data_IF_021910526754
#
_entry.id   IF_021910526754
#
_cell.length_a   1.000
_cell.length_b   1.000
_cell.length_c   1.000
_cell.angle_alpha   90.00
_cell.angle_beta   90.00
_cell.angle_gamma   90.00
#
_symmetry.space_group_name_H-M   'P 1'
#
loop_
_entity.id
_entity.type
_entity.pdbx_description
1 polymer ?
#
# COMPACT_ATOMS: atom_id res chain seq x y z
N UNK A 1 3.69 -1.11 6.36
CA UNK A 1 3.40 -2.86 5.80
C UNK A 1 1.76 -2.36 5.87
N UNK A 2 1.04 -1.58 6.75
CA UNK A 2 -0.01 -1.41 7.00
C UNK A 2 -1.01 -1.07 5.11
N UNK A 3 -0.78 -0.20 4.71
CA UNK A 3 -0.79 -0.56 3.29
C UNK A 3 -1.07 -1.46 2.44
N UNK A 4 -0.70 -2.56 2.70
CA UNK A 4 -0.71 -3.53 2.11
C UNK A 4 -2.06 -4.36 2.45
N UNK A 5 -2.86 -4.23 3.75
CA UNK A 5 -4.35 -4.57 4.04
C UNK A 5 -4.70 -3.49 3.51
N UNK A 6 -4.42 -2.35 3.32
CA UNK A 6 -5.33 -1.47 2.51
C UNK A 6 -5.82 -1.60 0.92
N UNK A 7 -4.46 -1.79 0.34
CA UNK A 7 -4.77 -2.37 -1.03
C UNK A 7 -5.67 -3.76 -1.12
N UNK A 8 -5.10 -4.39 -0.05
CA UNK A 8 -5.95 -5.67 -0.29
C UNK A 8 -7.71 -5.44 -0.25
N UNK A 9 -7.92 -4.57 0.27
CA UNK A 9 -9.09 -4.53 0.56
C UNK A 9 -10.19 -3.58 -0.77
N UNK A 10 -9.18 -2.79 -0.99
CA UNK A 10 -9.40 -1.91 -2.64
C UNK A 10 -8.85 -3.38 -3.65
N UNK A 11 -8.79 -4.12 -3.95
CA UNK A 11 -8.34 -4.82 -5.12
C UNK A 11 -9.65 -5.83 -4.84
N UNK A 12 -9.45 -6.38 -3.96
CA UNK A 12 -10.93 -7.67 -2.97
C UNK A 12 -12.19 -6.97 -3.27
N UNK A 13 -12.24 -5.58 -3.31
CA UNK A 13 -13.54 -4.64 -3.65
C UNK A 13 -13.53 -4.28 -5.20
N UNK A 14 -12.74 -4.16 -6.09
CA UNK A 14 -12.37 -4.04 -7.62
C UNK A 14 -12.63 -5.54 -8.26
N UNK A 15 -12.16 -6.63 -7.53
CA UNK A 15 -12.75 -7.95 -8.11
C UNK A 15 -14.15 -8.44 -7.85
N UNK A 16 -14.71 -7.87 -6.33
CA UNK A 16 -16.07 -7.80 -6.43
C UNK A 16 -17.12 -6.86 -6.86
N UNK A 17 -16.47 -6.47 -8.19
CA UNK A 17 -17.15 -5.07 -8.53
C UNK A 17 -17.99 -3.77 -7.73
N UNK A 18 -17.41 -3.64 -6.78
CA UNK A 18 -17.65 -2.70 -5.38
C UNK A 18 -17.20 -1.50 -6.23
N UNK A 19 -15.55 -1.83 -7.04
CA UNK A 19 -14.76 -0.09 -7.05
C UNK A 19 -13.98 -0.48 -8.77
N UNK A 20 -14.49 0.59 -9.37
CA UNK A 20 -14.13 0.51 -10.72
C UNK A 20 -12.78 1.54 -10.97
N UNK A 21 -12.11 1.01 -11.76
CA UNK A 21 -10.86 1.32 -11.82
C UNK A 21 -10.81 2.97 -12.49
N UNK A 22 -11.60 3.01 -13.32
CA UNK A 22 -12.00 3.96 -13.87
C UNK A 22 -12.51 5.19 -13.44
N UNK A 23 -13.12 4.75 -11.84
CA UNK A 23 -14.52 5.52 -11.27
C UNK A 23 -13.33 6.52 -10.88
N UNK A 24 -13.84 8.15 -11.01
CA UNK A 24 -13.10 9.15 -10.25
C UNK A 24 -13.53 9.45 -8.93
N UNK A 25 -13.00 9.52 -7.69
CA UNK A 25 -13.01 9.82 -6.31
C UNK A 25 -12.52 11.56 -6.01
N UNK A 26 -13.31 12.18 -5.66
CA UNK A 26 -13.24 13.52 -5.29
C UNK A 26 -12.45 13.55 -4.04
N UNK A 27 -11.39 13.95 -3.74
CA UNK A 27 -10.20 14.19 -2.80
C UNK A 27 -10.88 15.04 -1.65
N UNK A 28 -11.21 14.60 -0.13
CA UNK A 28 -11.86 15.25 0.52
C UNK A 28 -10.56 15.88 1.13
N UNK A 29 -11.07 17.09 2.32
CA UNK A 29 -10.03 17.59 3.00
C UNK A 29 -8.98 17.31 3.97
N UNK A 30 -9.72 16.21 4.53
CA UNK A 30 -9.11 15.26 5.31
C UNK A 30 -7.71 14.30 4.58
N UNK A 31 -7.52 13.70 3.38
CA UNK A 31 -6.87 13.01 2.64
C UNK A 31 -6.21 14.07 2.17
N UNK A 32 -6.02 15.11 1.59
CA UNK A 32 -5.29 16.21 1.14
C UNK A 32 -4.51 16.67 2.09
N UNK A 33 -4.97 16.93 3.12
CA UNK A 33 -4.40 17.35 4.58
C UNK A 33 -3.23 16.12 5.05
N UNK A 34 -3.17 14.82 4.54
CA UNK A 34 -2.17 13.94 5.27
C UNK A 34 -0.76 14.07 4.39
N UNK A 35 0.10 13.94 6.22
CA UNK A 35 1.59 14.00 6.42
C UNK A 35 1.97 13.38 5.86
N UNK A 36 3.58 12.93 5.85
CA UNK A 36 4.20 12.22 5.21
C UNK A 36 4.58 11.79 4.32
N UNK A 37 4.60 10.41 3.69
CA UNK A 37 4.68 10.12 2.19
C UNK A 37 3.60 10.71 1.36
N UNK A 38 3.21 11.40 0.17
CA UNK A 38 2.23 11.53 -0.43
C UNK A 38 2.61 11.60 -1.85
N UNK A 39 1.31 12.10 -2.54
CA UNK A 39 1.69 12.50 -3.98
C UNK A 39 0.92 13.83 -4.05
N UNK A 40 0.62 14.91 -3.45
CA UNK A 40 -0.14 16.32 -2.75
C UNK A 40 -1.06 16.38 -3.74
N UNK A 41 -2.25 15.73 -3.52
CA UNK A 41 -4.02 15.51 -4.04
C UNK A 41 -4.09 16.72 -3.42
N UNK A 42 -4.81 17.37 -4.07
CA UNK A 42 -5.52 18.78 -3.68
C UNK A 42 -6.98 18.56 -2.99
N UNK A 43 -7.50 18.84 -2.23
CA UNK A 43 -8.76 19.02 -1.60
C UNK A 43 -9.77 19.32 -2.65
N UNK A 44 -11.01 18.93 -3.11
CA UNK A 44 -12.22 18.82 -4.06
C UNK A 44 -11.08 18.14 -5.59
N UNK A 45 -10.26 17.88 -6.05
CA UNK A 45 -9.95 17.45 -7.00
C UNK A 45 -10.45 15.92 -6.75
N UNK A 46 -10.33 15.77 -8.41
CA UNK A 46 -11.05 14.47 -9.09
C UNK A 46 -9.93 13.58 -9.53
N UNK A 47 -9.49 12.23 -9.02
CA UNK A 47 -8.57 11.46 -9.13
C UNK A 47 -9.46 9.67 -9.30
N UNK A 48 -8.82 9.04 -10.89
CA UNK A 48 -9.45 8.07 -10.83
C UNK A 48 -8.93 7.12 -9.77
N UNK A 49 -9.65 5.71 -9.36
CA UNK A 49 -8.89 4.91 -8.45
C UNK A 49 -7.76 4.22 -9.11
N UNK A 50 -7.72 4.12 -10.03
CA UNK A 50 -6.45 3.30 -10.79
C UNK A 50 -5.07 4.09 -10.31
N UNK A 51 -5.35 5.67 -10.28
CA UNK A 51 -4.19 6.39 -10.08
C UNK A 51 -3.91 6.78 -8.41
N UNK A 52 -5.19 6.52 -7.85
CA UNK A 52 -4.97 6.39 -6.40
C UNK A 52 -3.81 5.28 -5.97
N UNK A 53 -4.37 4.21 -6.55
CA UNK A 53 -3.88 2.82 -6.25
C UNK A 53 -2.50 2.66 -6.89
N UNK A 54 -1.95 3.02 -7.95
CA UNK A 54 -0.62 3.41 -8.44
C UNK A 54 0.23 4.39 -7.50
N UNK A 55 -0.46 5.72 -6.63
CA UNK A 55 0.21 6.18 -5.86
C UNK A 55 0.59 5.41 -4.63
N UNK A 56 -0.48 4.66 -4.12
CA UNK A 56 -0.49 3.92 -3.01
C UNK A 56 0.69 3.22 -3.14
N UNK A 57 0.81 2.06 -4.46
CA UNK A 57 1.82 1.07 -4.58
C UNK A 57 3.44 1.45 -4.36
N UNK A 58 3.46 2.72 -5.35
CA UNK A 58 4.36 3.24 -5.79
C UNK A 58 5.02 4.12 -5.09
N UNK A 59 4.77 5.22 -4.63
CA UNK A 59 4.65 6.26 -3.86
C UNK A 59 4.61 5.88 -2.35
N UNK A 60 4.00 5.09 -1.91
CA UNK A 60 3.64 4.94 -0.52
C UNK A 60 2.82 5.84 0.00
N UNK A 61 1.70 6.36 -0.96
CA UNK A 61 1.03 7.72 -0.70
C UNK A 61 0.21 7.62 0.64
N UNK A 62 0.15 8.66 1.60
CA UNK A 62 -1.07 8.43 2.75
C UNK A 62 -2.65 9.18 2.40
N UNK A 63 -2.06 10.38 1.66
CA UNK A 63 -3.08 11.24 0.93
C UNK A 63 -4.47 10.23 0.04
N UNK A 64 -3.70 9.27 -0.69
CA UNK A 64 -4.58 7.99 -1.42
C UNK A 64 -4.48 7.09 -0.64
N UNK A 65 -4.11 6.71 0.50
CA UNK A 65 -4.79 6.10 1.27
C UNK A 65 -5.63 6.57 1.65
N UNK A 66 -6.16 7.34 2.53
CA UNK A 66 -6.90 7.89 2.90
C UNK A 66 -8.35 7.97 2.33
N UNK A 67 -8.10 8.74 1.16
CA UNK A 67 -8.71 8.81 -0.45
C UNK A 67 -9.88 7.68 -0.56
N UNK A 68 -8.85 6.02 -0.71
CA UNK A 68 -9.75 5.14 -0.78
C UNK A 68 -10.29 4.59 0.51
N UNK A 69 -9.90 4.60 1.78
CA UNK A 69 -10.80 4.52 2.56
C UNK A 69 -12.22 4.91 2.81
N UNK A 70 -12.16 6.34 2.79
CA UNK A 70 -13.17 7.18 3.40
C UNK A 70 -14.36 6.51 1.34
N UNK A 71 -13.82 6.51 0.55
CA UNK A 71 -14.71 5.97 -0.92
C UNK A 71 -14.91 4.35 -0.46
N UNK A 72 -14.58 3.48 0.07
CA UNK A 72 -15.11 2.00 0.86
C UNK A 72 -15.38 1.92 1.59
N UNK A 73 -15.53 2.58 2.40
CA UNK A 73 -16.17 2.52 3.75
C UNK A 73 -17.00 4.19 4.68
N UNK A 74 -16.40 4.78 3.77
CA UNK A 74 -17.24 6.17 4.37
C UNK A 74 -16.18 7.13 5.56
N UNK A 75 -15.58 6.59 5.78
CA UNK A 75 -14.38 6.64 6.37
C UNK A 75 -13.11 6.30 6.86
N UNK A 76 -11.90 6.70 7.56
CA UNK A 76 -11.01 6.05 7.81
C UNK A 76 -11.07 4.93 9.32
N UNK A 77 -11.99 5.79 9.59
CA UNK A 77 -11.97 4.71 11.14
C UNK A 77 -13.16 3.55 10.56
N UNK A 78 -14.08 3.66 9.92
CA UNK A 78 -15.02 2.17 9.19
C UNK A 78 -13.94 1.59 8.45
N UNK A 79 -13.56 1.95 8.42
CA UNK A 79 -11.99 1.56 7.24
C UNK A 79 -11.42 0.52 7.95
N UNK A 80 -10.56 0.85 8.70
CA UNK A 80 -10.18 0.46 9.88
C UNK A 80 -10.49 -0.89 10.29
N UNK A 81 -11.96 -0.86 10.83
CA UNK A 81 -12.68 -2.24 10.66
C UNK A 81 -12.88 -2.52 10.48
N UNK A 82 -12.81 -2.51 8.79
CA UNK A 82 -12.68 -3.90 7.60
C UNK A 82 -11.69 -4.45 7.48
N UNK A 83 -10.68 -3.28 7.89
CA UNK A 83 -8.99 -3.94 8.34
C UNK A 83 -8.91 -5.08 9.51
N UNK A 84 -9.54 -4.84 10.48
CA UNK A 84 -8.98 -5.42 11.46
C UNK A 84 -9.83 -7.09 11.24
N UNK A 85 -11.29 -6.60 10.54
CA UNK A 85 -12.00 -7.68 10.54
C UNK A 85 -11.24 -8.68 9.40
N UNK A 86 -11.14 -8.16 8.15
CA UNK A 86 -9.88 -8.82 7.53
C UNK A 86 -9.02 -9.45 7.67
N UNK A 87 -8.09 -8.85 8.99
CA UNK A 87 -7.21 -9.82 9.58
C UNK A 87 -7.66 -10.77 10.69
N UNK A 88 -8.54 -11.37 10.99
CA UNK A 88 -9.27 -11.95 11.82
C UNK A 88 -9.53 -13.06 10.58
N UNK A 89 -10.25 -12.54 9.48
CA UNK A 89 -10.69 -13.71 8.19
C UNK A 89 -9.22 -14.27 8.25
N UNK A 90 -8.68 -13.65 7.78
CA UNK A 90 -6.90 -13.96 7.28
C UNK A 90 -6.07 -14.78 8.53
N UNK A 91 -6.87 -15.03 9.66
CA UNK A 91 -5.92 -15.71 10.90
C UNK A 91 -4.74 -14.80 11.44
N UNK A 92 -4.86 -13.37 10.74
CA UNK A 92 -3.49 -12.78 11.41
C UNK A 92 -3.68 -12.48 12.93
N UNK A 93 -3.07 -13.25 14.29
CA UNK A 93 -3.40 -13.32 14.97
C UNK A 93 -2.18 -12.07 15.87
N UNK A 94 -1.35 -11.89 15.28
CA UNK A 94 -0.50 -10.99 15.88
C UNK A 94 -0.59 -9.50 15.16
N UNK A 95 -1.86 -9.17 14.62
CA UNK A 95 -2.10 -7.82 14.08
C UNK A 95 -3.42 -6.99 14.05
N UNK A 96 -3.09 -5.89 14.80
CA UNK A 96 -3.71 -4.81 14.80
C UNK A 96 -4.08 -3.31 14.12
N UNK A 97 -5.03 -2.71 13.51
CA UNK A 97 -4.69 -1.76 12.40
C UNK A 97 -5.68 -0.83 13.05
N UNK A 98 -4.90 0.32 13.26
CA UNK A 98 -5.40 1.72 13.45
C UNK A 98 -5.62 2.74 12.87
N UNK A 99 -5.36 3.07 12.00
CA UNK A 99 -4.94 3.64 10.73
C UNK A 99 -4.66 3.01 9.27
N UNK A 100 -5.13 3.74 8.09
CA UNK A 100 -5.13 3.01 6.88
C UNK A 100 -3.91 3.04 6.06
N UNK A 101 -2.93 4.25 6.90
CA UNK A 101 -1.29 4.91 6.24
C UNK A 101 -0.48 3.95 7.28
N UNK A 102 -0.44 3.63 8.13
CA UNK A 102 0.44 3.11 8.99
C UNK A 102 1.62 3.59 9.54
N UNK A 103 1.00 5.38 9.73
CA UNK A 103 1.31 6.41 10.21
C UNK A 103 1.50 5.66 12.14
N UNK A 104 2.47 6.27 12.83
CA UNK A 104 2.56 6.16 14.01
C UNK A 104 1.20 5.95 14.97
N UNK A 105 0.51 5.03 15.69
CA UNK A 105 -0.05 5.49 16.55
C UNK A 105 0.41 4.22 17.91
N UNK A 106 -0.64 4.33 18.99
CA UNK A 106 -0.55 3.73 19.88
C UNK A 106 -1.38 2.19 19.40
N UNK A 107 -1.11 1.23 20.05
CA UNK A 107 -1.83 -0.05 19.86
C UNK A 107 -1.76 -0.95 18.22
N UNK A 108 -0.81 0.12 17.77
CA UNK A 108 -0.67 -0.23 15.77
C UNK A 108 0.30 -1.43 16.00
N UNK A 109 0.21 -2.62 15.46
CA UNK A 109 1.35 -3.70 15.35
C UNK A 109 1.28 -4.50 14.18
N UNK A 110 1.90 -5.21 14.22
CA UNK A 110 1.97 -6.53 13.29
C UNK A 110 3.24 -7.35 13.12
N UNK A 111 2.57 -9.01 12.92
CA UNK A 111 4.08 -9.61 12.99
C UNK A 111 4.49 -9.72 11.07
N UNK A 112 6.20 -10.26 11.13
CA UNK A 112 6.70 -10.77 9.44
C UNK A 112 5.51 -12.18 9.07
N UNK A 113 4.92 -12.87 10.14
CA UNK A 113 4.10 -13.89 9.54
C UNK A 113 2.63 -13.31 8.96
N UNK A 114 2.29 -12.42 10.15
CA UNK A 114 0.86 -11.57 9.19
C UNK A 114 0.92 -10.66 8.07
N UNK A 115 2.14 -10.09 8.16
CA UNK A 115 2.35 -9.14 6.71
C UNK A 115 2.63 -10.77 5.63
N UNK A 116 3.23 -11.80 5.72
CA UNK A 116 3.41 -12.62 4.82
C UNK A 116 1.62 -12.90 4.18
N UNK A 117 1.25 -13.59 4.98
CA UNK A 117 0.08 -13.71 4.82
C UNK A 117 -0.69 -12.66 4.15
N UNK A 118 -0.92 -11.55 5.04
CA UNK A 118 -1.77 -10.53 3.57
C UNK A 118 -1.29 -9.91 2.58
N UNK A 119 0.13 -9.86 2.58
CA UNK A 119 0.69 -9.87 1.15
C UNK A 119 0.50 -10.98 0.30
N UNK A 120 0.61 -12.26 0.70
CA UNK A 120 0.40 -13.50 -0.39
C UNK A 120 -1.54 -13.29 -0.71
N UNK A 121 -1.92 -12.96 0.04
CA UNK A 121 -3.27 -13.17 -0.80
C UNK A 121 -3.67 -11.44 -1.59
N UNK A 122 -3.10 -10.33 -1.17
CA UNK A 122 -2.82 -9.35 -2.36
C UNK A 122 -2.13 -9.66 -3.38
N UNK A 123 -1.39 -10.77 -3.47
CA UNK A 123 -0.62 -11.55 -4.83
C UNK A 123 -1.39 -12.38 -5.64
N UNK A 124 -2.92 -12.48 -5.15
CA UNK A 124 -3.67 -13.34 -5.66
C UNK A 124 -4.49 -12.47 -6.68
N UNK A 125 -4.48 -11.39 -6.64
CA UNK A 125 -4.74 -10.14 -7.39
C UNK A 125 -3.87 -9.56 -9.13
N UNK A 126 -4.21 -10.33 -9.94
CA UNK A 126 -3.26 -10.16 -11.08
C UNK A 126 -3.63 -8.60 -11.72
N UNK A 127 -4.35 -7.66 -11.19
CA UNK A 127 -4.16 -6.71 -11.52
C UNK A 127 -3.24 -6.11 -10.74
N UNK A 128 -2.78 -5.60 -9.50
CA UNK A 128 -1.85 -5.34 -8.35
C UNK A 128 -0.67 -5.27 -9.16
N UNK A 129 0.03 -6.31 -9.92
CA UNK A 129 0.85 -6.13 -10.91
C UNK A 129 1.21 -5.35 -11.85
N UNK A 130 -0.03 -4.88 -12.20
CA UNK A 130 0.32 -3.53 -13.34
C UNK A 130 0.85 -2.58 -12.73
N UNK A 131 0.39 -2.15 -11.54
CA UNK A 131 1.23 -1.01 -10.88
C UNK A 131 2.24 -1.51 -9.73
N UNK A 132 2.51 -2.63 -9.50
CA UNK A 132 3.44 -2.65 -8.46
C UNK A 132 4.99 -3.02 -8.87
N UNK A 133 4.94 -2.85 -10.76
CA UNK A 133 6.31 -3.34 -11.12
C UNK A 133 6.56 -2.09 -12.02
N UNK A 134 5.99 -0.85 -11.70
CA UNK A 134 5.87 0.57 -11.98
C UNK A 134 7.47 1.07 -11.01
N UNK A 135 8.89 1.20 -12.04
CA UNK A 135 9.40 2.17 -11.44
C UNK A 135 9.31 3.25 -11.51
N UNK A 136 9.53 4.06 -12.10
CA UNK A 136 9.38 5.68 -12.24
C UNK A 136 7.96 5.68 -12.64
N UNK A 137 6.92 6.55 -12.42
CA UNK A 137 5.57 7.47 -13.15
C UNK A 137 5.38 9.18 -12.68
N UNK A 138 4.44 9.55 -12.70
CA UNK A 138 3.60 10.95 -12.67
C UNK A 138 2.37 10.40 -12.03
N UNK A 139 2.04 11.31 -11.74
CA UNK A 139 0.67 11.43 -11.15
C UNK A 139 0.46 12.85 -11.81
N UNK A 140 -1.19 13.22 -12.36
CA UNK A 140 -1.22 14.59 -12.71
C UNK A 140 -2.42 15.15 -11.61
N UNK A 141 -1.93 16.26 -11.77
CA UNK A 141 -2.89 17.10 -10.85
C UNK A 141 -3.76 18.38 -12.03
N UNK A 142 -4.85 18.94 -11.22
CA UNK A 142 -5.40 19.88 -11.79
C UNK A 142 -4.16 21.13 -12.24
N UNK A 143 -4.93 21.70 -13.69
CA UNK A 143 -3.63 22.79 -13.91
C UNK A 143 -2.57 22.18 -14.72
N UNK A 144 -2.15 21.06 -15.40
CA UNK A 144 -1.24 20.26 -15.57
C UNK A 144 -0.16 20.47 -15.04
N UNK A 145 0.12 20.45 -13.60
CA UNK A 145 0.71 20.07 -12.60
C UNK A 145 0.46 18.35 -12.67
N UNK A 146 2.07 17.52 -12.60
CA UNK A 146 2.34 16.83 -11.97
C UNK A 146 3.33 16.54 -10.89
N UNK A 147 2.79 15.06 -10.03
CA UNK A 147 3.96 15.02 -8.90
C UNK A 147 4.69 13.40 -9.88
N UNK A 148 6.16 13.73 -10.04
CA UNK A 148 6.94 12.51 -9.95
C UNK A 148 6.81 11.28 -8.81
N UNK A 149 6.64 10.37 -9.61
CA UNK A 149 6.46 8.75 -8.61
C UNK A 149 7.76 8.23 -8.73
N UNK A 150 8.58 7.64 -7.89
CA UNK A 150 9.23 6.57 -7.76
C UNK A 150 8.98 5.14 -6.96
N UNK A 151 9.30 4.08 -7.30
CA UNK A 151 9.18 2.66 -6.51
C UNK A 151 10.07 3.12 -5.11
N UNK A 152 9.34 2.80 -4.11
CA UNK A 152 10.02 2.45 -3.00
C UNK A 152 10.94 1.37 -2.50
N UNK A 153 10.17 0.38 -3.50
CA UNK A 153 10.76 -0.90 -3.35
C UNK A 153 12.03 -0.74 -4.40
N UNK A 154 13.10 -0.90 -4.40
CA UNK A 154 14.11 -0.90 -5.27
C UNK A 154 14.67 -2.14 -5.68
N UNK A 155 14.22 -3.20 -5.17
CA UNK A 155 14.38 -4.07 -6.10
C UNK A 155 13.68 -4.72 -7.67
N UNK A 156 12.37 -3.69 -7.65
CA UNK A 156 11.73 -4.01 -8.57
C UNK A 156 12.71 -3.75 -9.81
N UNK A 157 13.69 -3.05 -9.47
CA UNK A 157 14.66 -2.43 -11.00
C UNK A 157 16.10 -3.71 -10.71
N UNK A 158 16.75 -3.70 -9.22
CA UNK A 158 17.60 -4.63 -8.80
C UNK A 158 17.48 -5.52 -9.03
N UNK A 159 16.37 -6.63 -8.45
CA UNK A 159 16.32 -7.79 -8.35
C UNK A 159 15.83 -8.25 -9.21
N UNK A 160 16.25 -9.24 -9.89
CA UNK A 160 16.24 -10.21 -11.33
C UNK A 160 14.86 -10.60 -10.36
N UNK A 161 13.75 -11.15 -11.51
CA UNK A 161 12.02 -11.96 -10.80
C UNK A 161 11.68 -11.47 -9.75
N UNK A 162 12.29 -10.00 -8.79
CA UNK A 162 11.04 -9.09 -8.39
C UNK A 162 10.20 -8.37 -9.27
N UNK A 163 9.05 -8.71 -8.73
CA UNK A 163 7.59 -8.10 -9.39
C UNK A 163 6.83 -7.47 -8.35
N UNK A 164 7.17 -7.50 -7.24
CA UNK A 164 6.12 -6.59 -6.13
C UNK A 164 6.81 -6.06 -4.99
N UNK A 165 6.21 -5.73 -3.96
CA UNK A 165 6.52 -5.05 -2.67
C UNK A 165 6.07 -4.21 -1.93
N UNK A 166 6.30 -4.22 -0.53
CA UNK A 166 5.68 -2.53 -0.23
C UNK A 166 6.67 -2.29 1.09
N UNK A 167 7.28 -1.45 0.87
CA UNK A 167 8.44 -0.85 1.97
C UNK A 167 7.53 -0.04 3.09
N UNK A 168 8.20 -0.04 4.30
CA UNK A 168 8.01 0.38 5.64
C UNK A 168 8.98 1.21 6.39
N UNK A 169 9.03 2.51 7.05
CA UNK A 169 9.45 3.16 7.70
C UNK A 169 9.14 3.68 8.89
N UNK A 170 9.13 3.69 9.85
CA UNK A 170 9.14 4.22 11.07
C UNK A 170 9.73 4.64 12.53
N UNK A 171 10.53 5.20 13.16
CA UNK A 171 11.33 5.18 14.08
C UNK A 171 10.74 4.16 15.07
N UNK A 172 9.63 3.98 15.36
CA UNK A 172 9.20 2.66 16.63
C UNK A 172 9.62 0.95 15.50
N UNK A 173 9.08 1.15 14.58
CA UNK A 173 9.15 0.03 13.86
C UNK A 173 10.53 -0.32 12.75
N UNK A 174 11.37 0.26 12.98
CA UNK A 174 12.86 0.08 12.21
C UNK A 174 12.52 0.27 10.16
N UNK A 175 13.02 -0.12 9.90
CA UNK A 175 13.08 -0.42 8.62
C UNK A 175 12.68 -1.88 8.14
N UNK A 176 11.01 -1.90 7.23
CA UNK A 176 10.89 -3.05 6.92
C UNK A 176 10.66 -3.52 5.48
N UNK A 177 10.50 -4.32 4.85
CA UNK A 177 10.08 -4.87 3.52
C UNK A 177 9.51 -6.15 3.43
N UNK A 178 8.29 -5.97 2.72
CA UNK A 178 7.65 -7.41 2.36
C UNK A 178 7.74 -7.68 0.75
N UNK A 179 8.47 -8.38 0.23
CA UNK A 179 8.39 -8.26 -1.37
C UNK A 179 8.59 -9.72 -1.68
N UNK A 180 8.42 -9.84 -2.96
CA UNK A 180 7.52 -11.20 -3.86
C UNK A 180 8.60 -11.59 -5.08
N UNK A 181 9.44 -12.15 -5.56
CA UNK A 181 10.15 -12.64 -6.72
C UNK A 181 9.47 -13.81 -7.04
N UNK A 182 9.70 -14.17 -8.53
CA UNK A 182 9.44 -15.18 -9.74
C UNK A 182 10.56 -15.76 -10.09
N UNK A 183 11.18 -17.37 -9.66
CA UNK A 183 12.20 -17.83 -10.38
C UNK A 183 11.81 -19.04 -10.63
N UNK A 184 12.46 -19.80 -12.15
CA UNK A 184 11.87 -20.92 -12.53
C UNK A 184 10.52 -21.53 -12.10
N UNK A 185 9.89 -20.62 -12.56
CA UNK A 185 8.40 -20.45 -12.01
C UNK A 185 7.76 -20.82 -10.74
N UNK A 186 8.72 -20.38 -9.81
CA UNK A 186 8.06 -20.92 -8.38
C UNK A 186 8.21 -19.36 -7.76
N UNK A 187 7.24 -18.81 -6.70
CA UNK A 187 6.97 -17.45 -6.43
C UNK A 187 7.76 -17.92 -4.95
N UNK A 188 8.19 -16.63 -4.30
CA UNK A 188 8.81 -16.89 -3.05
C UNK A 188 8.36 -15.31 -2.50
N UNK A 189 7.94 -15.02 -1.22
CA UNK A 189 7.63 -14.05 -0.80
C UNK A 189 8.29 -13.58 0.66
N UNK A 190 9.39 -12.98 0.57
CA UNK A 190 10.16 -12.59 2.26
C UNK A 190 9.75 -11.47 2.67
N UNK A 191 9.83 -11.42 3.75
CA UNK A 191 9.55 -10.62 4.72
C UNK A 191 10.37 -10.35 5.87
N UNK A 192 10.88 -9.13 5.83
CA UNK A 192 11.52 -8.68 6.50
C UNK A 192 11.39 -6.98 8.16
N UNK A 193 11.33 -7.14 9.23
CA UNK A 193 10.95 -6.31 10.02
C UNK A 193 12.14 -5.53 10.85
N UNK A 194 11.83 -4.33 10.94
CA UNK A 194 12.55 -4.17 12.21
C UNK A 194 14.49 -4.03 11.61
N UNK A 195 14.91 -4.14 10.81
CA UNK A 195 15.97 -3.75 10.26
C UNK A 195 16.58 -2.73 10.57
N UNK A 196 17.83 -2.58 10.93
CA UNK A 196 18.37 -1.24 11.52
C UNK A 196 18.89 -0.36 10.34
N UNK A 197 18.64 -0.66 9.51
CA UNK A 197 19.14 0.77 8.16
C UNK A 197 18.22 0.09 7.23
N UNK A 198 18.00 0.93 5.72
CA UNK A 198 17.01 0.37 4.54
C UNK A 198 18.30 -0.32 3.74
N UNK A 199 19.61 -0.40 3.82
CA UNK A 199 20.56 -1.18 3.19
C UNK A 199 20.39 -3.06 3.70
N UNK A 200 20.57 -3.16 5.05
CA UNK A 200 20.23 -4.05 5.38
C UNK A 200 18.70 -4.74 5.69
N UNK A 201 18.13 -3.68 5.04
CA UNK A 201 16.41 -4.64 5.01
C UNK A 201 16.70 -4.88 3.32
N UNK A 202 17.14 -4.70 2.19
CA UNK A 202 17.16 -5.01 0.99
C UNK A 202 18.38 -6.33 1.13
N UNK A 203 19.33 -6.50 1.61
CA UNK A 203 20.21 -7.45 2.06
C UNK A 203 19.57 -8.67 2.04
N UNK A 204 18.47 -8.50 3.13
CA UNK A 204 17.71 -9.62 3.85
C UNK A 204 16.42 -10.41 3.48
N UNK A 205 16.08 -9.88 2.24
CA UNK A 205 14.95 -10.14 1.42
C UNK A 205 15.62 -10.87 0.53
#
# INVERSE_FOLDING_TARGET
>A
MCKIMTLLICFDAQKNGELAIDENITISKNASGMGGSQVFLEANAEHSVGELLKSIIVASANDASVAMAERLAGSETEFVELMNKKAEELGMKNTAFVNCTGLPKPNQYSSAKDVSIMFSELLKHPDYFKYSRIWTDKVMHPGERFTEIANTNKLIRFYNGCDSGKTGYTTEAGHCLAASAIRNGMRLISVVISAPDSKTRFADV
#
